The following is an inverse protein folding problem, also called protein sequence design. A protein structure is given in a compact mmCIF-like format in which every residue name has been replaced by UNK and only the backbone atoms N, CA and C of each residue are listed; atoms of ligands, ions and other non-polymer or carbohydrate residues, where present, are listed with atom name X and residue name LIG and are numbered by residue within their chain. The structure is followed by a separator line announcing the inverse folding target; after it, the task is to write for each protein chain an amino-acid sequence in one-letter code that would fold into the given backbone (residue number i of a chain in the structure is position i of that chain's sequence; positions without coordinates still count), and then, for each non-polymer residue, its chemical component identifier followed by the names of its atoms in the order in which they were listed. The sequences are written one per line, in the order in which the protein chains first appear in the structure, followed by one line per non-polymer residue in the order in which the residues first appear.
data_IF_610668071052
#
_entry.id   IF_610668071052
#
_cell.length_a   1.000
_cell.length_b   1.000
_cell.length_c   1.000
_cell.angle_alpha   90.00
_cell.angle_beta   90.00
_cell.angle_gamma   90.00
#
_symmetry.space_group_name_H-M   'P 1'
#
loop_
_entity.id
_entity.type
_entity.pdbx_description
1 polymer ?
#
# COMPACT_ATOMS: atom_id res chain seq x y z
N UNK A 1 2.24 12.20 -7.18
CA UNK A 1 1.26 11.24 -6.21
C UNK A 1 2.10 11.66 -4.68
N UNK A 2 3.20 10.56 -4.75
CA UNK A 2 4.54 11.06 -3.09
C UNK A 2 4.25 12.18 -2.79
N UNK A 3 4.63 13.39 -3.61
CA UNK A 3 4.97 14.56 -3.21
C UNK A 3 3.14 15.36 -2.52
N UNK A 4 2.37 14.88 -3.04
CA UNK A 4 1.15 15.63 -3.01
C UNK A 4 0.41 14.92 -1.21
N UNK A 5 0.67 13.41 -1.64
CA UNK A 5 0.62 12.51 0.16
C UNK A 5 1.42 13.06 1.04
N UNK A 6 2.64 13.30 0.80
CA UNK A 6 3.58 13.88 1.84
C UNK A 6 3.19 15.44 2.12
N UNK A 7 3.05 16.23 1.84
CA UNK A 7 2.42 17.38 1.96
C UNK A 7 0.63 17.67 2.50
N UNK A 8 -0.29 16.90 2.29
CA UNK A 8 -1.61 16.69 3.26
C UNK A 8 -1.53 15.80 4.64
N UNK A 9 -0.27 14.78 4.50
CA UNK A 9 0.20 14.21 5.63
C UNK A 9 0.59 15.30 6.73
N UNK A 10 1.69 15.70 6.44
CA UNK A 10 2.66 16.92 7.14
C UNK A 10 2.04 18.37 7.04
N UNK A 11 1.05 18.98 6.11
CA UNK A 11 0.89 20.16 6.32
C UNK A 11 -0.27 20.02 6.36
N UNK A 12 -1.13 20.17 5.34
CA UNK A 12 -2.74 20.26 5.43
C UNK A 12 -3.25 19.59 6.87
N UNK A 13 -2.98 18.17 7.20
CA UNK A 13 -3.61 17.50 8.10
C UNK A 13 -5.17 17.57 8.32
N UNK A 14 -5.83 17.12 7.70
CA UNK A 14 -7.59 17.09 7.39
C UNK A 14 -7.89 16.67 8.61
N UNK A 15 -8.74 16.68 9.26
CA UNK A 15 -9.44 16.48 10.35
C UNK A 15 -9.92 15.05 10.75
N UNK A 16 -10.57 14.84 9.35
CA UNK A 16 -10.49 13.18 9.37
C UNK A 16 -9.92 12.07 9.17
N UNK A 17 -8.63 12.73 9.35
CA UNK A 17 -7.23 11.63 9.42
C UNK A 17 -6.16 11.84 10.66
N UNK A 18 -6.84 12.72 11.74
CA UNK A 18 -6.55 12.52 12.93
C UNK A 18 -6.92 11.45 13.74
N UNK A 19 -6.15 10.82 14.11
CA UNK A 19 -6.15 9.77 14.98
C UNK A 19 -5.01 9.64 16.16
N UNK A 20 -6.18 8.95 17.42
CA UNK A 20 -5.46 9.02 18.89
C UNK A 20 -3.65 9.04 18.72
N UNK A 21 -3.74 7.66 18.32
CA UNK A 21 -2.13 7.05 18.00
C UNK A 21 -1.20 7.47 16.69
N UNK A 22 -1.80 9.16 15.96
CA UNK A 22 -1.07 9.48 15.26
C UNK A 22 0.28 9.01 14.97
N UNK A 23 1.06 8.61 15.70
CA UNK A 23 2.85 8.12 15.81
C UNK A 23 2.87 7.17 15.22
N UNK A 24 2.02 6.13 15.63
CA UNK A 24 2.00 4.54 15.15
C UNK A 24 2.00 4.37 13.66
N UNK A 25 0.22 5.84 13.28
CA UNK A 25 0.09 5.46 12.04
C UNK A 25 1.44 6.04 10.82
N UNK A 26 1.81 7.04 11.40
CA UNK A 26 2.73 7.63 10.81
C UNK A 26 4.25 6.61 10.49
N UNK A 27 4.15 5.98 11.38
CA UNK A 27 6.09 4.76 11.29
C UNK A 27 5.46 3.95 10.38
N UNK A 28 4.27 3.12 10.40
CA UNK A 28 3.73 2.39 9.65
C UNK A 28 3.88 3.15 7.85
N UNK A 29 3.78 3.78 7.88
CA UNK A 29 3.53 4.53 6.32
C UNK A 29 4.83 5.06 5.97
N UNK A 30 5.34 5.55 7.18
CA UNK A 30 7.14 5.72 6.81
C UNK A 30 8.12 4.47 6.34
N UNK A 31 7.71 3.08 7.29
CA UNK A 31 8.43 2.32 6.59
C UNK A 31 7.75 1.47 5.46
N UNK A 32 6.24 1.38 4.89
CA UNK A 32 6.14 0.77 3.78
C UNK A 32 6.71 1.88 2.51
N UNK A 33 7.13 2.97 2.85
CA UNK A 33 7.20 3.96 1.67
C UNK A 33 8.74 4.02 1.45
N UNK A 34 9.32 3.67 2.97
CA UNK A 34 11.31 3.58 2.46
C UNK A 34 11.77 1.91 2.19
N UNK A 35 10.67 0.55 2.12
CA UNK A 35 10.48 -0.10 1.86
C UNK A 35 10.66 -0.54 0.34
N UNK A 36 9.44 0.13 -0.29
CA UNK A 36 9.33 0.51 -1.74
C UNK A 36 10.10 1.09 -2.76
N UNK A 37 10.65 2.13 -1.73
CA UNK A 37 11.57 3.65 -2.11
C UNK A 37 12.96 2.70 -2.59
N UNK A 38 13.22 1.39 -1.43
CA UNK A 38 14.50 0.71 -1.41
C UNK A 38 14.91 -0.44 -2.53
N UNK A 39 12.82 -1.00 -2.71
CA UNK A 39 12.85 -1.95 -3.94
C UNK A 39 13.64 -1.05 -5.36
N UNK A 40 12.81 0.38 -5.46
CA UNK A 40 12.95 1.13 -6.57
C UNK A 40 14.08 1.10 -7.26
N UNK A 41 14.90 1.65 -5.79
CA UNK A 41 16.70 1.94 -6.06
C UNK A 41 17.68 0.70 -6.41
N UNK A 42 16.99 -0.14 -5.58
CA UNK A 42 17.81 -1.51 -5.94
C UNK A 42 17.29 -1.90 -7.17
N UNK A 43 16.16 -1.81 -7.70
CA UNK A 43 16.10 -2.60 -9.29
C UNK A 43 16.60 -1.38 -9.82
N UNK A 44 16.31 -0.23 -9.68
CA UNK A 44 17.21 0.97 -11.02
C UNK A 44 18.58 0.83 -10.86
N UNK A 45 19.32 0.49 -9.27
CA UNK A 45 20.48 0.76 -9.56
C UNK A 45 21.23 -1.04 -10.25
N UNK A 46 20.52 -1.93 -10.27
CA UNK A 46 20.53 -3.36 -11.38
C UNK A 46 20.37 -3.36 -12.44
N UNK A 47 19.57 -2.41 -13.02
CA UNK A 47 19.39 -2.00 -14.11
C UNK A 47 20.55 -1.26 -14.84
N UNK A 48 20.71 -0.46 -14.58
CA UNK A 48 21.76 0.88 -14.64
C UNK A 48 23.60 -0.07 -14.50
N UNK A 49 23.99 -1.23 -13.78
CA UNK A 49 24.85 -2.13 -13.87
C UNK A 49 24.68 -2.98 -15.18
N UNK A 50 23.59 -3.19 -15.54
CA UNK A 50 23.03 -4.40 -16.64
C UNK A 50 23.67 -3.86 -17.77
N UNK A 51 23.21 -2.19 -17.81
CA UNK A 51 23.09 -1.64 -19.47
C UNK A 51 24.75 -1.11 -19.57
N UNK A 52 25.37 -0.92 -18.68
CA UNK A 52 26.93 -0.69 -18.98
C UNK A 52 27.53 -2.09 -19.06
N UNK A 53 27.15 -3.41 -18.67
CA UNK A 53 27.74 -4.68 -18.54
C UNK A 53 27.37 -5.14 -20.38
N UNK A 54 26.43 -4.71 -20.80
CA UNK A 54 25.56 -5.31 -21.88
C UNK A 54 26.19 -4.25 -22.71
N UNK A 55 26.93 -2.75 -22.73
CA UNK A 55 27.75 -2.47 -23.52
C UNK A 55 27.36 -2.18 -25.24
N UNK A 56 25.76 -1.59 -25.00
CA UNK A 56 25.14 -0.61 -26.33
C UNK A 56 24.28 -1.68 -26.91
N UNK A 57 24.38 -3.22 -26.71
CA UNK A 57 23.53 -4.24 -27.54
C UNK A 57 22.56 -4.06 -26.46
N UNK A 58 21.26 -3.62 -26.84
CA UNK A 58 20.02 -4.52 -25.90
C UNK A 58 19.93 -5.69 -26.23
N UNK A 59 20.33 -6.51 -24.74
CA UNK A 59 20.21 -7.74 -24.58
C UNK A 59 18.34 -7.90 -24.81
N UNK A 60 18.27 -8.85 -25.37
CA UNK A 60 16.97 -9.44 -25.36
C UNK A 60 15.66 -9.44 -23.98
N UNK A 61 16.39 -8.89 -23.21
CA UNK A 61 16.17 -8.33 -21.91
C UNK A 61 15.85 -7.11 -21.50
N UNK A 62 16.11 -6.17 -22.55
CA UNK A 62 16.37 -4.73 -22.27
C UNK A 62 15.23 -4.17 -22.55
N UNK A 63 13.86 -3.38 -21.70
CA UNK A 63 12.99 -2.92 -22.39
C UNK A 63 13.76 -1.39 -22.40
N UNK A 64 13.65 -0.86 -23.90
CA UNK A 64 13.93 0.20 -24.56
C UNK A 64 13.65 1.26 -23.50
N UNK A 65 12.70 0.71 -22.89
CA UNK A 65 11.82 1.78 -22.01
C UNK A 65 12.70 2.39 -20.46
N UNK A 66 13.81 1.66 -20.16
CA UNK A 66 14.73 1.62 -18.54
C UNK A 66 15.48 3.07 -19.28
N UNK A 67 14.59 4.23 -19.49
CA UNK A 67 15.20 5.76 -19.58
C UNK A 67 16.03 6.30 -18.42
N UNK A 68 15.35 5.91 -17.20
CA UNK A 68 15.76 6.48 -15.66
C UNK A 68 17.24 5.85 -15.35
N UNK A 69 16.93 4.23 -15.41
CA UNK A 69 18.75 3.35 -15.61
C UNK A 69 19.69 3.76 -16.33
N UNK A 70 19.29 4.51 -17.66
CA UNK A 70 20.61 4.73 -18.74
C UNK A 70 20.84 6.03 -18.04
N UNK A 71 19.89 7.21 -17.94
CA UNK A 71 20.55 8.22 -17.31
C UNK A 71 21.41 8.47 -15.68
N UNK A 72 21.04 7.24 -14.99
CA UNK A 72 22.16 7.42 -13.71
C UNK A 72 23.19 6.21 -14.19
N UNK A 73 23.56 5.96 -15.53
CA UNK A 73 24.33 4.64 -15.73
C UNK A 73 25.85 5.26 -15.63
N UNK A 74 26.18 6.84 -15.81
CA UNK A 74 26.98 7.33 -15.93
C UNK A 74 27.81 7.18 -14.51
N UNK A 75 27.45 7.62 -13.34
CA UNK A 75 27.82 6.98 -11.85
C UNK A 75 28.53 6.03 -12.07
N UNK A 76 28.08 4.67 -12.65
CA UNK A 76 28.85 3.42 -12.88
C UNK A 76 29.50 3.12 -13.65
N UNK A 77 30.02 3.63 -14.66
CA UNK A 77 31.11 3.95 -16.03
C UNK A 77 32.82 4.05 -15.85
N UNK A 78 32.47 4.53 -14.50
CA UNK A 78 33.87 4.03 -14.08
C UNK A 78 34.92 2.59 -12.87
N UNK A 79 33.63 1.91 -12.97
CA UNK A 79 33.93 0.63 -12.89
C UNK A 79 34.34 -0.29 -13.34
N UNK A 80 35.45 -1.54 -13.21
CA UNK A 80 35.39 -3.14 -14.07
C UNK A 80 34.48 -3.79 -14.13
N UNK A 81 34.61 -4.58 -14.92
CA UNK A 81 33.38 -5.86 -15.11
C UNK A 81 32.95 -6.31 -13.79
N UNK A 82 34.06 -6.85 -13.31
CA UNK A 82 33.85 -7.39 -11.94
C UNK A 82 33.13 -6.47 -11.21
N UNK A 83 33.16 -5.58 -10.77
CA UNK A 83 32.64 -4.41 -10.23
C UNK A 83 31.41 -4.14 -10.30
N UNK A 84 31.22 -3.89 -11.70
CA UNK A 84 29.41 -4.01 -12.18
C UNK A 84 28.55 -5.34 -12.03
N UNK A 85 29.38 -6.48 -11.95
CA UNK A 85 28.68 -8.16 -11.69
C UNK A 85 28.53 -7.91 -10.14
N UNK A 86 29.18 -7.74 -9.65
CA UNK A 86 29.19 -7.36 -8.02
C UNK A 86 28.17 -7.00 -7.48
N UNK A 87 28.12 -5.83 -8.07
CA UNK A 87 26.93 -4.33 -8.30
C UNK A 87 25.22 -4.84 -8.25
N UNK A 88 25.35 -5.49 -9.64
CA UNK A 88 24.56 -6.30 -9.95
C UNK A 88 23.85 -7.53 -9.12
N UNK A 89 24.67 -8.19 -8.26
CA UNK A 89 24.62 -9.37 -7.55
C UNK A 89 24.15 -8.54 -6.04
N UNK A 90 24.44 -7.62 -5.47
CA UNK A 90 24.54 -6.77 -4.54
C UNK A 90 23.15 -6.81 -4.65
N UNK A 91 22.45 -5.72 -5.67
CA UNK A 91 21.34 -5.06 -5.87
C UNK A 91 20.42 -6.52 -6.26
N UNK A 92 20.51 -7.04 -6.48
CA UNK A 92 19.18 -8.63 -6.91
C UNK A 92 18.82 -9.46 -6.15
N UNK A 93 20.00 -9.58 -5.03
CA UNK A 93 19.47 -10.17 -3.55
C UNK A 93 19.22 -9.07 -2.77
N UNK A 94 19.50 -8.18 -2.83
CA UNK A 94 19.29 -6.76 -1.69
C UNK A 94 17.29 -6.45 -2.06
N UNK A 95 17.02 -6.35 -3.56
CA UNK A 95 15.51 -6.69 -4.19
C UNK A 95 14.95 -8.08 -3.45
N UNK A 96 15.58 -8.98 -3.38
CA UNK A 96 14.90 -10.16 -3.28
C UNK A 96 14.66 -10.32 -1.69
N UNK A 97 16.12 -9.90 -1.19
CA UNK A 97 15.37 -10.17 0.82
C UNK A 97 14.11 -9.14 0.81
N UNK A 98 14.32 -7.82 -0.01
CA UNK A 98 13.67 -7.19 0.43
C UNK A 98 12.27 -7.41 0.35
N UNK A 99 11.88 -7.69 -0.86
CA UNK A 99 10.86 -8.32 -1.58
C UNK A 99 10.00 -9.52 -0.38
N UNK A 100 10.71 -10.36 -0.19
CA UNK A 100 10.09 -11.68 0.68
C UNK A 100 10.04 -10.75 2.34
N UNK A 101 10.86 -9.69 2.86
CA UNK A 101 10.62 -9.33 3.97
C UNK A 101 8.86 -8.65 4.30
N UNK A 102 8.97 -7.75 2.92
CA UNK A 102 7.86 -7.21 2.27
C UNK A 102 6.28 -7.85 2.39
N UNK A 103 6.24 -8.87 1.83
CA UNK A 103 5.77 -9.79 2.13
C UNK A 103 5.25 -10.70 3.43
N UNK A 104 6.17 -10.60 4.40
CA UNK A 104 6.18 -11.02 5.58
C UNK A 104 5.28 -10.00 6.67
N UNK A 105 5.81 -8.82 6.25
CA UNK A 105 5.27 -7.65 6.83
C UNK A 105 3.80 -7.36 6.28
N UNK A 106 3.26 -7.49 5.10
CA UNK A 106 1.87 -7.22 4.52
C UNK A 106 0.79 -7.18 5.19
N UNK A 107 0.87 -8.80 6.25
CA UNK A 107 -0.37 -9.70 6.88
C UNK A 107 -0.47 -8.44 8.22
N UNK A 108 0.32 -8.10 8.59
CA UNK A 108 0.29 -7.11 10.11
C UNK A 108 0.66 -5.64 10.02
N UNK A 109 0.64 -4.97 8.77
CA UNK A 109 0.50 -3.85 7.88
C UNK A 109 -0.74 -3.42 7.55
N UNK A 110 -1.22 -2.18 7.16
CA UNK A 110 -2.06 -1.69 6.75
C UNK A 110 -1.94 -1.66 5.36
N UNK A 111 -1.14 -2.01 4.94
CA UNK A 111 -0.96 -2.05 3.44
C UNK A 111 -1.90 -3.74 2.91
N UNK A 112 -2.62 -4.52 3.78
CA UNK A 112 -3.27 -5.63 3.82
C UNK A 112 -4.54 -4.93 2.93
N UNK A 113 -5.01 -3.81 3.11
CA UNK A 113 -5.91 -3.64 2.41
C UNK A 113 -5.99 -3.15 0.39
N UNK A 114 -4.78 -3.50 -0.12
CA UNK A 114 -4.54 -4.15 -1.28
C UNK A 114 -5.15 -5.49 -1.33
N UNK A 115 -4.73 -6.30 -0.59
CA UNK A 115 -5.24 -7.96 -1.06
C UNK A 115 -6.84 -7.87 -0.74
N UNK A 116 -7.77 -6.86 0.18
CA UNK A 116 -8.96 -7.09 0.72
C UNK A 116 -9.69 -6.15 -0.94
N UNK A 117 -8.91 -5.18 -0.99
CA UNK A 117 -9.78 -4.05 -2.12
C UNK A 117 -10.21 -4.72 -3.41
N UNK A 118 -9.45 -5.65 -3.78
CA UNK A 118 -9.72 -6.32 -5.13
C UNK A 118 -10.85 -7.25 -5.12
N UNK A 119 -10.92 -8.29 -4.67
CA UNK A 119 -12.14 -9.35 -4.27
C UNK A 119 -13.48 -8.05 -3.70
N UNK A 120 -13.35 -7.07 -2.79
CA UNK A 120 -14.13 -6.21 -2.10
C UNK A 120 -15.08 -5.79 -3.11
N UNK A 121 -13.91 -4.95 -4.24
CA UNK A 121 -14.85 -4.05 -5.47
C UNK A 121 -15.16 -5.45 -6.39
N UNK A 122 -14.76 -6.03 -6.26
CA UNK A 122 -15.71 -7.38 -7.24
C UNK A 122 -17.35 -7.59 -6.57
N UNK A 123 -16.88 -7.79 -5.22
CA UNK A 123 -18.52 -8.16 -4.36
C UNK A 123 -18.95 -6.94 -3.97
N UNK A 124 -19.14 -5.55 -4.82
CA UNK A 124 -19.97 -4.50 -4.35
C UNK A 124 -21.57 -4.44 -4.67
N UNK A 125 -21.54 -3.82 -3.55
CA UNK A 125 -23.24 -3.90 -3.24
C UNK A 125 -23.62 -2.86 -4.90
N UNK A 126 -24.11 -3.04 -5.66
CA UNK A 126 -24.92 -1.63 -6.17
C UNK A 126 -26.29 -1.13 -5.61
N UNK A 127 -26.66 -1.19 -4.96
CA UNK A 127 -27.76 -0.82 -4.41
C UNK A 127 -27.65 0.72 -3.57
N UNK A 128 -28.62 1.44 -2.75
CA UNK A 128 -28.29 2.66 -2.16
C UNK A 128 -27.37 2.70 -1.25
N UNK A 129 -25.93 3.77 -1.63
CA UNK A 129 -25.12 3.96 -0.25
C UNK A 129 -26.15 4.53 0.51
N UNK A 130 -25.54 3.47 1.80
CA UNK A 130 -25.85 3.47 3.06
C UNK A 130 -27.26 2.33 3.84
N UNK A 131 -27.66 1.75 2.77
CA UNK A 131 -28.77 1.06 3.02
C UNK A 131 -27.87 0.17 4.38
N UNK A 132 -28.54 0.17 5.50
CA UNK A 132 -28.47 -0.82 6.69
C UNK A 132 -29.64 -1.93 6.34
N UNK A 133 -29.01 -2.87 6.66
CA UNK A 133 -30.15 -4.05 7.00
C UNK A 133 -30.97 -4.04 7.90
N UNK A 134 -32.28 -4.13 7.64
CA UNK A 134 -33.38 -3.47 8.58
C UNK A 134 -33.23 -4.54 9.98
N UNK A 135 -33.07 -3.89 10.93
CA UNK A 135 -33.46 -4.52 12.53
C UNK A 135 -34.48 -4.57 12.90
N UNK A 136 -34.97 -6.03 13.14
CA UNK A 136 -36.10 -6.41 13.59
C UNK A 136 -36.31 -6.23 15.52
N UNK A 137 -36.77 -5.17 15.71
CA UNK A 137 -36.99 -4.27 17.24
C UNK A 137 -38.06 -5.23 17.59
N UNK A 138 -38.93 -5.73 16.95
CA UNK A 138 -40.10 -6.79 17.47
C UNK A 138 -39.63 -7.80 18.55
N UNK A 139 -38.79 -8.31 17.65
CA UNK A 139 -38.28 -10.00 18.17
C UNK A 139 -38.00 -9.92 19.49
N UNK A 140 -39.06 -10.34 20.61
CA UNK A 140 -38.82 -10.68 21.68
C UNK A 140 -38.06 -11.28 22.48
N UNK A 141 -37.10 -12.30 21.61
CA UNK A 141 -36.35 -13.53 21.64
C UNK A 141 -34.97 -13.10 21.46
N UNK A 142 -34.63 -11.72 20.79
CA UNK A 142 -33.76 -10.86 20.63
C UNK A 142 -32.82 -10.41 21.81
N UNK A 143 -31.93 -11.12 22.53
CA UNK A 143 -31.16 -10.79 23.66
C UNK A 143 -29.83 -9.56 23.25
N UNK A 144 -29.73 -9.60 21.82
CA UNK A 144 -28.57 -8.28 21.51
C UNK A 144 -29.00 -7.73 19.93
N UNK A 145 -29.36 -6.08 20.33
CA UNK A 145 -29.71 -5.43 19.15
C UNK A 145 -28.10 -5.07 18.45
N UNK A 146 -27.54 -5.70 17.32
CA UNK A 146 -26.69 -4.80 15.97
C UNK A 146 -25.76 -5.89 16.11
N UNK A 147 -24.56 -5.55 16.12
CA UNK A 147 -23.06 -6.58 16.04
C UNK A 147 -22.24 -6.13 17.34
N UNK A 148 -22.54 -6.86 18.49
CA UNK A 148 -21.11 -6.25 19.66
C UNK A 148 -19.85 -7.59 19.22
N UNK A 149 -19.74 -8.62 18.59
CA UNK A 149 -18.46 -9.51 18.44
C UNK A 149 -18.13 -9.11 17.31
N UNK A 150 -16.90 -9.49 17.11
CA UNK A 150 -16.23 -9.51 16.08
C UNK A 150 -16.56 -10.81 14.78
N UNK A 151 -17.40 -11.90 15.82
CA UNK A 151 -17.78 -13.15 14.89
C UNK A 151 -19.26 -13.42 14.51
N UNK A 152 -20.15 -12.21 15.20
CA UNK A 152 -21.06 -11.86 14.58
C UNK A 152 -21.69 -10.80 13.19
N UNK A 153 -19.69 -10.21 12.54
CA UNK A 153 -20.12 -9.86 11.17
C UNK A 153 -20.29 -10.90 10.01
N UNK A 154 -21.31 -10.09 9.08
CA UNK A 154 -21.02 -11.20 7.76
C UNK A 154 -19.82 -11.25 7.60
N UNK A 155 -19.39 -12.03 6.28
CA UNK A 155 -18.20 -12.32 5.55
C UNK A 155 -18.11 -10.71 4.73
N UNK A 156 -19.18 -10.51 4.23
CA UNK A 156 -18.98 -9.29 3.56
C UNK A 156 -18.59 -7.86 4.86
N UNK A 157 -18.91 -7.77 5.61
CA UNK A 157 -18.52 -6.38 6.69
C UNK A 157 -16.88 -7.13 6.92
N UNK A 158 -16.86 -8.41 7.33
CA UNK A 158 -15.61 -8.44 8.02
C UNK A 158 -14.68 -8.46 6.09
N UNK A 159 -14.63 -8.37 4.76
CA UNK A 159 -14.29 -8.06 3.98
C UNK A 159 -13.79 -6.68 3.53
N UNK A 160 -15.10 -5.85 4.15
CA UNK A 160 -14.61 -4.46 3.81
C UNK A 160 -13.83 -4.19 5.18
N UNK A 161 -13.96 -4.07 6.28
CA UNK A 161 -12.62 -3.94 7.42
C UNK A 161 -11.62 -4.54 5.98
N UNK A 162 -11.10 -5.57 6.03
CA UNK A 162 -9.85 -5.97 4.94
C UNK A 162 -9.67 -4.85 3.79
N UNK A 163 -10.38 -4.43 3.91
CA UNK A 163 -10.04 -3.34 2.62
C UNK A 163 -10.41 -1.93 2.77
N UNK A 164 -10.25 -2.09 4.14
CA UNK A 164 -10.31 -0.55 4.78
C UNK A 164 -8.65 0.24 4.55
N UNK A 165 -9.00 1.50 4.02
CA UNK A 165 -7.77 2.16 3.51
C UNK A 165 -7.64 3.14 4.74
N UNK A 166 -8.60 3.78 5.94
CA UNK A 166 -8.50 4.05 7.26
C UNK A 166 -8.65 5.86 6.85
N UNK A 167 -9.50 5.52 4.92
CA UNK A 167 -8.84 6.81 4.44
C UNK A 167 -10.08 8.45 4.95
N UNK A 168 -11.02 7.67 6.16
CA UNK A 168 -11.60 8.76 6.89
C UNK A 168 -13.59 9.07 6.43
N UNK A 169 -13.58 8.23 4.88
CA UNK A 169 -14.65 8.42 4.19
C UNK A 169 -16.31 8.29 5.14
N UNK A 170 -15.58 6.93 5.70
CA UNK A 170 -16.81 6.30 6.84
C UNK A 170 -17.38 7.41 7.95
N UNK A 171 -16.45 7.97 8.53
CA UNK A 171 -16.91 9.13 9.31
C UNK A 171 -17.64 10.60 8.80
N UNK A 172 -16.89 10.96 7.45
CA UNK A 172 -17.63 12.24 6.81
C UNK A 172 -18.85 11.90 6.34
N UNK A 173 -19.06 10.72 6.11
CA UNK A 173 -20.71 9.88 5.55
C UNK A 173 -20.80 9.48 6.82
N UNK A 174 -20.78 9.50 8.05
CA UNK A 174 -21.67 8.81 9.27
C UNK A 174 -22.78 9.93 9.51
N UNK A 175 -24.01 9.16 9.88
CA UNK A 175 -25.60 10.26 9.55
C UNK A 175 -25.18 10.56 10.72
N UNK A 176 -24.55 10.10 11.76
CA UNK A 176 -24.10 11.00 13.02
C UNK A 176 -23.67 12.31 13.20
N UNK A 177 -22.55 12.10 12.21
CA UNK A 177 -21.72 13.39 11.71
C UNK A 177 -22.39 14.62 11.09
N UNK A 178 -23.29 13.75 9.93
CA UNK A 178 -23.59 15.08 9.01
C UNK A 178 -25.25 15.35 9.67
N UNK A 179 -25.58 15.04 10.90
CA UNK A 179 -27.14 14.94 11.21
C UNK A 179 -26.54 16.61 12.54
N UNK A 180 -25.02 16.45 12.62
CA UNK A 180 -25.27 17.69 13.74
C UNK A 180 -25.46 17.60 15.29
N UNK A 181 -25.70 16.45 15.77
CA UNK A 181 -25.30 15.88 16.74
C UNK A 181 -24.03 15.87 17.64
#
# INVERSE_FOLDING_TARGET
ALCVALYRRFVVKPERLIYEDQKAVNQDACIIIGLILLLIVLLFGARAAEYLLAQGEPSQYFPRLAFVSVAFSSLFAGLTTEGLQAWYSFCWWGHTVVILGFLIYIPFSKHLHLLGAIPNVFFRRLSSVGELSKMDLEDETAETYGVSKIEEFSWKQLLDLYACTECGRCSDNCPYELGGC
#
